data_IF_648935878251
#
_entry.id   IF_648935878251
#
_cell.length_a   1.000
_cell.length_b   1.000
_cell.length_c   1.000
_cell.angle_alpha   90.00
_cell.angle_beta   90.00
_cell.angle_gamma   90.00
#
_symmetry.space_group_name_H-M   'P 1'
#
loop_
_entity.id
_entity.type
_entity.pdbx_description
1 polymer ?
#
# COMPACT_ATOMS: atom_id res chain seq x y z
N UNK A 1 -8.93 -33.60 -24.65
CA UNK A 1 -7.52 -32.97 -24.41
C UNK A 1 -7.71 -33.02 -22.83
N UNK A 2 -7.38 -33.81 -21.54
CA UNK A 2 -6.95 -33.53 -20.17
C UNK A 2 -6.41 -32.26 -19.74
N UNK A 3 -7.53 -31.54 -18.97
CA UNK A 3 -6.60 -30.03 -18.95
C UNK A 3 -5.96 -31.04 -17.56
N UNK A 4 -4.59 -30.30 -17.81
CA UNK A 4 -3.56 -30.54 -17.14
C UNK A 4 -3.42 -30.03 -15.58
N UNK A 5 -4.05 -30.38 -14.69
CA UNK A 5 -4.39 -29.72 -13.58
C UNK A 5 -3.24 -30.37 -12.32
N UNK A 6 -2.32 -30.70 -12.89
CA UNK A 6 -1.07 -31.18 -12.41
C UNK A 6 -0.05 -30.07 -12.10
N UNK A 7 -0.11 -28.67 -13.35
CA UNK A 7 0.76 -27.75 -14.25
C UNK A 7 1.31 -27.30 -12.57
N UNK A 8 2.42 -26.82 -11.77
CA UNK A 8 2.19 -26.41 -10.68
C UNK A 8 2.63 -24.76 -11.02
N UNK A 9 3.05 -24.60 -12.41
CA UNK A 9 3.14 -23.12 -12.45
C UNK A 9 2.08 -22.35 -12.32
N UNK A 10 0.77 -23.10 -12.53
CA UNK A 10 -0.96 -22.23 -13.12
C UNK A 10 -1.81 -22.53 -11.68
N UNK A 11 -1.50 -21.56 -10.85
CA UNK A 11 -2.60 -20.94 -9.97
C UNK A 11 -3.84 -21.46 -9.97
N UNK A 12 -4.50 -21.26 -11.43
CA UNK A 12 -6.14 -21.55 -11.90
C UNK A 12 -7.03 -20.82 -10.60
N UNK A 13 -7.91 -21.61 -10.24
CA UNK A 13 -9.12 -20.86 -8.90
C UNK A 13 -8.23 -20.38 -7.94
N UNK A 14 -7.40 -20.83 -7.51
CA UNK A 14 -6.87 -19.89 -6.49
C UNK A 14 -5.89 -18.70 -6.61
N UNK A 15 -6.33 -18.05 -8.32
CA UNK A 15 -5.58 -16.78 -8.85
C UNK A 15 -7.06 -16.06 -8.24
N UNK A 16 -8.06 -16.42 -8.52
CA UNK A 16 -9.66 -15.99 -8.85
C UNK A 16 -9.67 -15.24 -6.79
N UNK A 17 -9.24 -16.41 -5.60
CA UNK A 17 -9.28 -16.24 -4.22
C UNK A 17 -8.29 -15.57 -3.79
N UNK A 18 -6.81 -15.28 -4.76
CA UNK A 18 -6.40 -14.14 -4.01
C UNK A 18 -6.64 -12.79 -4.37
N UNK A 19 -6.89 -13.09 -5.41
CA UNK A 19 -7.66 -11.14 -6.08
C UNK A 19 -9.05 -11.25 -4.99
N UNK A 20 -9.44 -12.14 -4.95
CA UNK A 20 -10.83 -11.56 -3.56
C UNK A 20 -9.71 -11.38 -2.99
N UNK A 21 -9.52 -12.05 -1.92
CA UNK A 21 -8.42 -11.27 -0.88
C UNK A 21 -7.92 -10.17 -0.55
N UNK A 22 -7.16 -9.92 -1.71
CA UNK A 22 -6.38 -8.62 -2.22
C UNK A 22 -7.21 -7.56 -2.35
N UNK A 23 -8.55 -7.43 -2.90
CA UNK A 23 -9.52 -6.91 -2.71
C UNK A 23 -10.78 -6.86 -1.66
N UNK A 24 -10.44 -7.49 -1.19
CA UNK A 24 -11.43 -7.59 0.22
C UNK A 24 -10.35 -6.69 1.73
N UNK A 25 -9.07 -7.21 1.36
CA UNK A 25 -8.16 -6.27 2.36
C UNK A 25 -8.40 -4.68 2.10
N UNK A 26 -8.19 -4.58 0.29
CA UNK A 26 -7.80 -3.14 0.27
C UNK A 26 -9.46 -2.44 0.83
N UNK A 27 -10.43 -2.45 0.17
CA UNK A 27 -11.52 -2.53 0.51
C UNK A 27 -11.88 -2.14 2.24
N UNK A 28 -11.94 -3.02 2.81
CA UNK A 28 -11.86 -3.25 4.26
C UNK A 28 -11.18 -2.46 5.19
N UNK A 29 -10.04 -2.31 4.91
CA UNK A 29 -8.74 -1.12 5.26
C UNK A 29 -9.25 0.53 4.40
N UNK A 30 -9.64 0.56 3.36
CA UNK A 30 -10.57 1.72 3.00
C UNK A 30 -11.66 2.00 3.64
N UNK A 31 -12.17 1.19 4.01
CA UNK A 31 -13.71 1.53 5.02
C UNK A 31 -13.55 1.71 6.65
N UNK A 32 -12.37 0.91 6.94
CA UNK A 32 -11.84 1.37 8.76
C UNK A 32 -11.28 3.18 8.19
N UNK A 33 -11.13 3.55 7.23
CA UNK A 33 -10.81 5.16 7.15
C UNK A 33 -12.32 5.83 7.42
N UNK A 34 -13.45 5.38 7.50
CA UNK A 34 -15.02 6.29 7.78
C UNK A 34 -15.40 6.25 9.33
N UNK A 35 -14.57 4.93 9.89
CA UNK A 35 -14.96 4.70 11.31
C UNK A 35 -14.92 5.64 12.13
N UNK A 36 -15.93 6.25 12.97
CA UNK A 36 -15.41 7.33 13.66
C UNK A 36 -15.83 7.49 15.45
N UNK A 37 -14.39 7.67 15.98
CA UNK A 37 -14.07 7.57 17.33
C UNK A 37 -15.64 7.96 18.18
N UNK A 38 -16.65 7.61 18.94
CA UNK A 38 -17.64 8.16 19.60
C UNK A 38 -18.75 8.43 19.17
N UNK A 39 -18.92 8.25 18.00
CA UNK A 39 -20.16 7.70 17.31
C UNK A 39 -20.50 5.67 17.12
N UNK A 40 -19.87 5.66 16.81
CA UNK A 40 -19.45 4.05 16.61
C UNK A 40 -18.94 2.70 17.93
N UNK A 41 -19.78 2.20 18.40
CA UNK A 41 -19.71 1.02 19.04
C UNK A 41 -19.31 -0.42 18.72
N UNK A 42 -18.11 -0.52 18.64
CA UNK A 42 -17.47 -1.81 18.37
C UNK A 42 -18.27 -3.05 18.48
N UNK A 43 -19.18 -3.74 17.80
CA UNK A 43 -19.91 -5.15 18.15
C UNK A 43 -19.14 -6.19 17.86
N UNK A 44 -19.77 -7.16 18.36
CA UNK A 44 -18.92 -8.46 17.69
C UNK A 44 -19.04 -8.44 16.46
N UNK A 45 -19.51 -8.27 15.67
CA UNK A 45 -19.53 -8.11 14.16
C UNK A 45 -18.24 -7.88 13.46
N UNK A 46 -17.90 -6.62 13.88
CA UNK A 46 -16.80 -5.49 13.47
C UNK A 46 -15.75 -6.26 14.08
N UNK A 47 -15.29 -6.97 15.35
CA UNK A 47 -14.64 -7.84 15.13
C UNK A 47 -14.12 -8.58 14.37
N UNK A 48 -15.09 -9.81 14.33
CA UNK A 48 -15.31 -10.87 13.42
C UNK A 48 -14.58 -10.36 11.94
N UNK A 49 -15.12 -9.02 11.43
CA UNK A 49 -14.76 -8.30 10.03
C UNK A 49 -13.49 -8.12 10.38
N UNK A 50 -13.07 -7.95 11.49
CA UNK A 50 -11.31 -7.49 11.71
C UNK A 50 -10.75 -8.70 11.60
N UNK A 51 -11.05 -10.06 12.42
CA UNK A 51 -10.06 -11.02 12.09
C UNK A 51 -10.44 -11.79 10.89
N UNK A 52 -11.45 -11.58 9.66
CA UNK A 52 -11.25 -12.00 8.61
C UNK A 52 -10.46 -10.86 7.69
N UNK A 53 -9.77 -9.62 8.32
CA UNK A 53 -9.16 -8.79 7.37
C UNK A 53 -7.57 -9.38 7.65
N UNK A 54 -7.15 -9.60 8.80
CA UNK A 54 -6.21 -10.81 9.45
C UNK A 54 -6.32 -11.46 8.57
N UNK A 55 -7.07 -12.62 8.63
CA UNK A 55 -7.22 -13.78 8.32
C UNK A 55 -6.80 -13.67 6.31
N UNK A 56 -7.90 -12.69 5.53
CA UNK A 56 -7.42 -12.43 4.36
C UNK A 56 -5.90 -12.60 4.03
N UNK A 57 -5.05 -10.85 4.85
CA UNK A 57 -3.94 -11.50 4.69
C UNK A 57 -3.33 -11.86 4.78
N UNK A 58 -3.46 -12.55 5.72
CA UNK A 58 -2.52 -14.50 6.03
C UNK A 58 -2.55 -15.42 4.71
N UNK A 59 -3.72 -15.64 4.07
CA UNK A 59 -4.17 -16.46 3.19
C UNK A 59 -3.73 -15.73 1.61
N UNK A 60 -3.27 -14.38 1.52
CA UNK A 60 -3.03 -13.93 0.31
C UNK A 60 -1.68 -14.26 0.73
N UNK A 61 -1.32 -14.19 1.30
CA UNK A 61 0.95 -14.66 1.64
C UNK A 61 0.76 -15.78 1.51
N UNK A 62 0.10 -16.50 1.96
CA UNK A 62 -0.24 -17.66 2.16
C UNK A 62 0.24 -18.56 1.39
N UNK A 63 -1.00 -18.29 0.24
CA UNK A 63 -1.40 -18.62 -1.35
C UNK A 63 0.21 -18.28 -2.03
N UNK A 64 0.56 -16.81 -1.57
CA UNK A 64 1.32 -15.80 -2.94
C UNK A 64 2.39 -16.76 -2.50
N UNK A 65 3.14 -17.78 -1.52
CA UNK A 65 4.27 -18.37 -1.82
C UNK A 65 4.03 -19.61 -1.33
N UNK A 66 2.89 -20.02 -1.42
CA UNK A 66 2.63 -21.63 -2.19
C UNK A 66 2.75 -22.28 -0.54
N UNK A 67 2.75 -22.09 0.47
CA UNK A 67 2.99 -22.98 1.31
C UNK A 67 2.12 -24.08 1.67
N UNK A 68 2.59 -25.24 1.87
CA UNK A 68 1.82 -26.21 2.27
C UNK A 68 0.89 -25.96 3.74
N UNK A 69 1.09 -25.43 4.50
CA UNK A 69 0.12 -24.71 5.67
C UNK A 69 -0.76 -23.79 5.52
N UNK A 70 -1.18 -23.67 4.30
CA UNK A 70 -1.95 -22.79 3.44
C UNK A 70 -3.45 -23.41 3.89
N UNK A 71 -3.10 -24.47 3.19
CA UNK A 71 -4.46 -25.69 3.08
C UNK A 71 -5.01 -26.08 4.85
N UNK A 72 -4.53 -26.13 5.92
CA UNK A 72 -4.75 -26.18 6.70
C UNK A 72 -5.31 -25.17 7.95
N UNK A 73 -4.90 -24.41 7.29
CA UNK A 73 -4.85 -22.27 7.67
C UNK A 73 -6.08 -22.28 7.70
N UNK A 74 -6.47 -22.35 6.15
CA UNK A 74 -7.64 -21.60 5.60
C UNK A 74 -8.67 -22.67 5.91
N UNK A 75 -9.23 -24.15 5.98
CA UNK A 75 -9.79 -24.76 6.04
C UNK A 75 -10.31 -24.59 7.86
N UNK A 76 -9.30 -24.36 8.40
CA UNK A 76 -9.16 -24.29 10.07
C UNK A 76 -10.17 -22.99 10.48
N UNK A 77 -9.67 -21.75 9.53
CA UNK A 77 -10.43 -20.75 9.62
C UNK A 77 -11.71 -20.27 9.50
N UNK A 78 -11.85 -21.32 8.07
CA UNK A 78 -13.15 -21.05 7.23
C UNK A 78 -14.06 -21.80 8.69
N UNK A 79 -14.02 -22.87 8.99
CA UNK A 79 -14.47 -24.17 9.92
C UNK A 79 -15.36 -22.60 11.26
N UNK A 80 -14.06 -22.19 11.62
CA UNK A 80 -14.06 -21.47 12.87
C UNK A 80 -14.91 -19.68 12.31
N UNK A 81 -14.82 -19.58 11.41
CA UNK A 81 -16.19 -18.80 11.13
C UNK A 81 -17.50 -19.03 11.04
N UNK A 82 -17.37 -20.13 10.38
CA UNK A 82 -19.08 -20.94 10.35
C UNK A 82 -19.54 -21.35 11.33
N UNK A 83 -18.43 -21.79 12.35
CA UNK A 83 -18.83 -22.29 13.63
C UNK A 83 -19.53 -20.76 14.41
N UNK A 84 -18.45 -19.89 14.91
CA UNK A 84 -18.33 -18.69 15.82
C UNK A 84 -19.48 -17.64 15.08
N UNK A 85 -20.30 -18.10 13.83
CA UNK A 85 -21.18 -16.87 13.13
C UNK A 85 -22.42 -17.68 13.44
N UNK A 86 -22.54 -19.22 12.99
CA UNK A 86 -23.53 -20.22 13.45
C UNK A 86 -24.03 -19.59 14.95
N UNK A 87 -23.01 -19.51 15.86
CA UNK A 87 -23.13 -19.78 17.68
C UNK A 87 -23.38 -18.06 17.84
N UNK A 88 -23.14 -17.37 17.26
CA UNK A 88 -23.32 -16.04 17.32
C UNK A 88 -25.29 -15.43 17.12
N UNK A 89 -25.30 -16.07 15.71
CA UNK A 89 -26.65 -15.87 15.16
C UNK A 89 -27.74 -16.95 16.33
N UNK A 90 -27.30 -17.95 16.62
CA UNK A 90 -28.13 -18.76 17.96
C UNK A 90 -28.03 -17.99 19.14
N UNK A 91 -27.02 -17.37 19.41
CA UNK A 91 -26.98 -16.81 21.23
C UNK A 91 -28.03 -15.92 21.07
N UNK A 92 -28.05 -14.84 19.93
CA UNK A 92 -28.89 -13.63 19.79
C UNK A 92 -30.23 -13.56 19.46
N UNK A 93 -30.75 -15.18 19.14
CA UNK A 93 -31.67 -15.32 18.25
C UNK A 93 -32.32 -15.18 16.92
N UNK A 94 -31.29 -14.50 16.51
CA UNK A 94 -31.81 -14.03 15.02
C UNK A 94 -31.39 -15.27 14.18
N UNK A 95 -31.27 -16.34 14.13
CA UNK A 95 -30.48 -17.38 13.63
C UNK A 95 -31.48 -17.88 12.32
N UNK A 96 -31.32 -17.83 11.49
CA UNK A 96 -31.76 -18.15 10.40
C UNK A 96 -31.17 -18.83 9.45
N UNK A 97 -31.62 -20.39 8.81
CA UNK A 97 -30.72 -20.97 7.74
C UNK A 97 -30.51 -20.67 6.43
N UNK A 98 -31.27 -19.93 6.19
CA UNK A 98 -30.63 -18.68 4.55
C UNK A 98 -30.20 -18.00 4.95
N UNK A 99 -30.36 -16.95 5.72
CA UNK A 99 -29.53 -15.75 5.84
C UNK A 99 -27.78 -16.07 6.36
N UNK A 100 -28.02 -17.79 7.53
CA UNK A 100 -26.41 -17.94 7.90
C UNK A 100 -25.62 -18.70 6.49
N UNK A 101 -26.68 -19.22 6.06
CA UNK A 101 -25.96 -19.92 4.54
C UNK A 101 -25.65 -18.83 3.80
N UNK A 102 -25.86 -17.77 3.23
CA UNK A 102 -25.44 -16.53 2.37
C UNK A 102 -24.48 -15.96 3.30
N UNK A 103 -24.30 -15.67 4.61
CA UNK A 103 -23.27 -15.07 5.39
C UNK A 103 -22.28 -15.84 5.81
N UNK A 104 -22.01 -17.25 5.57
CA UNK A 104 -20.90 -18.23 4.85
C UNK A 104 -20.91 -18.63 3.87
N UNK A 105 -21.48 -18.01 2.67
CA UNK A 105 -21.37 -18.74 1.66
C UNK A 105 -19.72 -18.74 1.07
N UNK A 106 -19.14 -17.50 1.48
CA UNK A 106 -17.40 -17.51 1.36
C UNK A 106 -16.99 -18.54 1.61
N UNK A 107 -16.92 -18.24 3.05
CA UNK A 107 -16.04 -19.61 3.74
C UNK A 107 -16.54 -21.08 3.11
N UNK A 108 -17.89 -21.57 2.73
CA UNK A 108 -18.18 -22.82 2.61
C UNK A 108 -17.40 -23.24 1.33
N UNK A 109 -16.83 -22.01 0.07
CA UNK A 109 -16.72 -21.95 -1.07
C UNK A 109 -15.41 -22.00 -1.00
N UNK A 110 -14.19 -21.74 -0.09
CA UNK A 110 -13.24 -21.77 0.37
C UNK A 110 -12.33 -23.02 1.05
N UNK A 111 -13.56 -23.31 1.67
CA UNK A 111 -13.73 -24.84 2.68
C UNK A 111 -13.91 -26.07 1.44
N UNK A 112 -14.94 -26.10 0.90
CA UNK A 112 -15.38 -27.26 -0.37
C UNK A 112 -13.74 -27.08 -1.13
N UNK A 113 -13.55 -25.88 -1.63
CA UNK A 113 -12.26 -26.15 -2.73
C UNK A 113 -11.22 -26.62 -1.70
N UNK A 114 -10.75 -26.01 -0.99
CA UNK A 114 -9.09 -26.25 -0.17
C UNK A 114 -9.52 -27.91 0.41
N UNK A 115 -10.31 -28.52 0.74
CA UNK A 115 -11.02 -30.20 0.74
C UNK A 115 -10.86 -30.73 -0.29
N UNK A 116 -11.30 -30.57 -1.65
CA UNK A 116 -11.13 -31.26 -2.87
C UNK A 116 -10.64 -30.99 -3.68
N UNK A 117 -10.25 -29.76 -3.81
CA UNK A 117 -9.01 -29.68 -4.96
C UNK A 117 -8.06 -30.48 -4.42
N UNK A 118 -7.42 -31.05 -5.84
CA UNK A 118 -6.42 -31.67 -6.10
C UNK A 118 -5.08 -30.72 -6.87
N UNK A 119 -5.45 -29.52 -7.29
CA UNK A 119 -4.62 -28.62 -7.91
C UNK A 119 -3.92 -27.70 -6.71
N UNK A 120 -4.87 -27.41 -5.39
CA UNK A 120 -4.54 -26.95 -3.94
C UNK A 120 -3.57 -27.79 -3.71
N UNK A 121 -3.88 -29.40 -3.38
CA UNK A 121 -2.47 -29.88 -2.58
C UNK A 121 -1.22 -29.97 -3.84
N UNK A 122 -1.26 -30.04 -5.29
CA UNK A 122 -0.28 -30.22 -5.96
C UNK A 122 0.58 -28.57 -6.16
N UNK A 123 -0.01 -27.12 -5.81
CA UNK A 123 0.55 -26.10 -5.72
C UNK A 123 1.34 -25.96 -4.53
N UNK A 124 0.60 -25.94 -3.37
CA UNK A 124 0.69 -25.51 -2.31
C UNK A 124 1.93 -26.73 -1.39
N UNK A 125 2.82 -27.07 -1.40
CA UNK A 125 4.19 -28.13 -1.32
C UNK A 125 4.79 -27.35 -0.60
N UNK A 126 4.97 -26.32 -0.61
CA UNK A 126 6.34 -25.75 0.41
C UNK A 126 6.04 -25.83 1.41
N UNK A 127 6.92 -26.57 2.37
CA UNK A 127 6.96 -26.26 3.92
C UNK A 127 7.58 -24.83 4.38
N UNK A 128 7.42 -24.23 5.94
CA UNK A 128 8.13 -23.73 6.18
C UNK A 128 9.37 -23.83 6.83
N UNK A 129 10.60 -23.95 5.62
CA UNK A 129 11.83 -24.50 6.74
C UNK A 129 12.71 -23.61 6.32
N UNK A 130 13.70 -23.45 7.00
CA UNK A 130 15.07 -22.45 6.89
C UNK A 130 16.09 -22.94 5.46
N UNK A 131 15.68 -23.99 4.67
CA UNK A 131 16.61 -23.54 3.08
C UNK A 131 15.15 -23.14 2.35
N UNK A 132 14.70 -22.73 2.59
CA UNK A 132 13.37 -22.00 1.76
C UNK A 132 13.32 -20.63 2.42
N UNK A 133 13.66 -20.03 3.44
CA UNK A 133 14.07 -18.77 3.52
C UNK A 133 15.19 -18.35 3.15
N UNK A 134 16.56 -19.19 3.21
CA UNK A 134 17.75 -18.97 2.70
C UNK A 134 16.97 -18.48 1.23
N UNK A 135 16.81 -19.81 0.33
CA UNK A 135 16.62 -19.49 -1.09
C UNK A 135 16.07 -18.36 -1.65
N UNK A 136 14.85 -17.93 -0.65
CA UNK A 136 14.20 -16.53 -1.04
C UNK A 136 15.24 -15.53 -0.66
N UNK A 137 16.00 -15.20 0.17
CA UNK A 137 16.87 -14.57 0.26
C UNK A 137 18.37 -14.74 -0.57
N UNK A 138 18.39 -15.55 -1.13
CA UNK A 138 19.21 -15.69 -2.52
C UNK A 138 18.49 -15.18 -3.81
N UNK A 139 17.35 -15.01 -3.99
CA UNK A 139 16.61 -14.43 -4.75
C UNK A 139 16.82 -13.13 -4.52
N UNK A 140 15.82 -12.65 -3.20
CA UNK A 140 16.21 -11.59 -3.05
C UNK A 140 17.42 -10.76 -3.32
N UNK A 141 18.26 -11.52 -2.75
CA UNK A 141 19.71 -10.62 -3.04
C UNK A 141 20.46 -10.59 -4.20
N UNK A 142 19.67 -11.47 -5.37
CA UNK A 142 19.61 -11.32 -6.73
C UNK A 142 18.77 -9.78 -7.18
N UNK A 143 18.23 -9.39 -6.70
CA UNK A 143 17.68 -7.68 -7.15
C UNK A 143 18.23 -6.70 -6.72
N UNK A 144 18.90 -6.70 -5.60
CA UNK A 144 20.30 -5.56 -5.29
C UNK A 144 21.56 -5.65 -6.30
N UNK A 145 21.50 -4.78 -7.55
CA UNK A 145 22.60 -4.58 -8.41
C UNK A 145 22.75 -3.47 -9.27
N UNK A 146 23.16 -2.43 -8.13
CA UNK A 146 23.09 -1.22 -8.43
C UNK A 146 24.55 -0.84 -9.18
N UNK A 147 24.95 -1.76 -9.90
CA UNK A 147 26.06 -1.40 -11.22
C UNK A 147 24.96 -1.61 -12.04
N UNK A 148 24.05 -2.19 -12.19
CA UNK A 148 23.06 -2.31 -13.55
C UNK A 148 22.56 -1.64 -14.10
N UNK A 149 22.09 -1.37 -15.06
CA UNK A 149 21.15 0.10 -15.89
C UNK A 149 19.65 -0.23 -15.31
N UNK A 150 19.77 -1.70 -15.36
CA UNK A 150 18.01 -2.16 -14.57
C UNK A 150 17.74 -1.60 -13.65
N UNK A 151 18.59 -1.79 -12.59
CA UNK A 151 18.46 -1.74 -11.65
C UNK A 151 17.80 0.01 -11.29
N UNK A 152 18.98 1.00 -11.52
CA UNK A 152 18.47 2.48 -11.31
C UNK A 152 17.21 2.94 -12.07
N UNK A 153 17.27 2.52 -13.51
CA UNK A 153 16.05 2.38 -14.09
C UNK A 153 14.97 2.42 -13.73
N UNK A 154 14.39 1.02 -12.87
CA UNK A 154 13.94 0.54 -11.81
C UNK A 154 13.58 1.65 -10.63
N UNK A 155 14.49 2.08 -9.92
CA UNK A 155 14.84 3.13 -8.90
C UNK A 155 14.12 4.67 -9.09
N UNK A 156 14.91 4.67 -10.66
CA UNK A 156 13.43 6.00 -10.96
C UNK A 156 11.94 6.03 -10.77
N UNK A 157 11.52 4.48 -11.20
CA UNK A 157 10.58 4.40 -11.92
C UNK A 157 9.88 4.34 -10.37
N UNK A 158 10.30 3.78 -9.28
CA UNK A 158 9.96 3.77 -8.25
C UNK A 158 9.61 5.27 -7.61
N UNK A 159 10.91 5.54 -7.18
CA UNK A 159 10.60 7.24 -7.08
C UNK A 159 9.64 7.74 -7.74
N UNK A 160 9.18 7.97 -8.97
CA UNK A 160 8.30 8.77 -9.09
C UNK A 160 6.75 8.13 -8.74
N UNK A 161 6.39 6.90 -8.94
CA UNK A 161 5.30 5.85 -8.39
C UNK A 161 4.67 6.28 -6.94
N UNK A 162 6.22 6.03 -6.75
CA UNK A 162 5.93 6.51 -4.69
C UNK A 162 6.10 7.50 -4.32
N UNK A 163 6.60 8.53 -4.98
CA UNK A 163 6.14 10.03 -5.01
C UNK A 163 4.69 10.20 -4.62
N UNK A 164 3.65 10.18 -5.82
CA UNK A 164 2.25 9.76 -5.45
C UNK A 164 1.59 9.21 -4.68
N UNK A 165 2.05 7.65 -4.53
CA UNK A 165 1.74 6.68 -3.81
C UNK A 165 1.54 6.60 -2.50
N UNK A 166 2.76 7.41 -2.30
CA UNK A 166 3.12 7.84 -0.53
C UNK A 166 2.50 8.85 0.16
N UNK A 167 2.20 10.20 -1.03
CA UNK A 167 1.08 11.05 -0.51
C UNK A 167 -0.38 10.52 -0.03
N UNK A 168 -0.53 9.12 -1.02
CA UNK A 168 -1.95 8.61 -0.44
C UNK A 168 -2.01 7.84 0.77
N UNK A 169 -0.80 7.40 1.27
CA UNK A 169 -0.67 6.58 2.67
C UNK A 169 -0.69 8.12 3.59
N UNK A 170 0.03 8.99 3.45
CA UNK A 170 -0.24 10.27 4.41
C UNK A 170 -1.21 10.61 4.35
N UNK A 171 -2.52 10.57 3.38
CA UNK A 171 -3.58 11.14 3.34
C UNK A 171 -4.44 10.13 4.33
N UNK A 172 -4.34 8.58 4.13
CA UNK A 172 -5.07 7.75 4.72
C UNK A 172 -4.42 8.46 6.51
N UNK A 173 -3.57 8.55 6.80
CA UNK A 173 -3.03 8.76 8.12
C UNK A 173 -3.43 9.84 8.51
N UNK A 174 -3.48 10.68 7.79
CA UNK A 174 -3.93 12.07 8.43
C UNK A 174 -5.13 12.07 8.66
N UNK A 175 -6.37 11.35 7.54
CA UNK A 175 -7.46 10.99 8.24
C UNK A 175 -8.01 9.89 9.09
N UNK A 176 -7.07 8.97 9.81
CA UNK A 176 -6.64 8.50 10.76
C UNK A 176 -6.75 8.88 12.45
N UNK A 177 -6.27 10.27 12.05
CA UNK A 177 -5.98 11.62 13.10
C UNK A 177 -7.53 12.52 12.71
N UNK A 178 -7.65 12.27 11.67
CA UNK A 178 -8.97 13.22 11.80
C UNK A 178 -10.38 12.47 12.48
N UNK A 179 -10.36 11.42 12.20
CA UNK A 179 -11.42 10.63 12.91
C UNK A 179 -10.75 9.95 14.88
N UNK A 180 -9.98 10.59 15.29
CA UNK A 180 -9.63 10.60 16.54
C UNK A 180 -9.02 8.86 16.58
N UNK A 181 -8.32 8.02 15.69
CA UNK A 181 -8.40 6.69 15.96
C UNK A 181 -6.84 6.66 16.23
N UNK A 182 -5.88 7.58 16.06
CA UNK A 182 -4.64 8.22 16.03
C UNK A 182 -4.18 9.38 16.90
N UNK A 183 -3.73 9.96 17.88
CA UNK A 183 -3.28 11.01 18.14
C UNK A 183 -2.14 11.83 17.39
N UNK A 184 -3.28 13.10 17.15
CA UNK A 184 -2.04 13.92 16.10
C UNK A 184 -2.59 15.35 15.87
N UNK A 185 -2.19 16.13 14.96
CA UNK A 185 -2.80 17.43 14.43
C UNK A 185 -3.53 17.37 13.49
N UNK A 186 -4.61 17.06 13.38
CA UNK A 186 -5.19 17.23 11.45
C UNK A 186 -5.31 18.64 11.53
N UNK A 187 -4.35 19.41 10.16
CA UNK A 187 -4.94 20.16 9.33
C UNK A 187 -5.77 20.16 8.27
N UNK A 188 -6.75 20.71 8.00
CA UNK A 188 -7.54 20.82 6.98
C UNK A 188 -7.14 21.65 5.50
N UNK A 189 -6.65 22.56 6.09
CA UNK A 189 -5.40 23.56 4.84
C UNK A 189 -3.91 22.60 4.24
N UNK A 190 -3.95 21.70 4.52
CA UNK A 190 -2.68 21.18 4.55
C UNK A 190 -2.44 20.62 2.57
N UNK A 191 -1.45 20.94 2.30
CA UNK A 191 -1.25 20.84 0.73
C UNK A 191 -1.59 18.93 0.52
N UNK A 192 -1.49 17.93 1.56
CA UNK A 192 -2.20 17.33 1.41
C UNK A 192 -3.43 16.60 0.65
N UNK A 193 -4.12 17.92 0.71
CA UNK A 193 -5.82 17.73 0.38
C UNK A 193 -6.28 18.60 -0.71
N UNK A 194 -4.91 19.02 -1.64
CA UNK A 194 -5.40 20.32 -2.64
C UNK A 194 -5.23 19.39 -3.91
N UNK A 195 -4.97 18.37 -3.93
CA UNK A 195 -5.13 17.52 -5.20
C UNK A 195 -4.52 15.93 -5.15
N UNK A 196 -5.24 14.76 -5.16
CA UNK A 196 -4.74 13.31 -5.34
C UNK A 196 -3.78 13.46 -6.08
N UNK A 197 -3.33 13.77 -7.52
CA UNK A 197 -1.64 13.30 -8.08
C UNK A 197 -0.87 14.28 -7.72
N UNK A 198 -0.88 14.96 -6.69
CA UNK A 198 0.58 15.98 -6.38
C UNK A 198 1.60 15.32 -5.91
N UNK A 199 2.67 14.99 -6.70
CA UNK A 199 3.80 14.33 -6.56
C UNK A 199 4.50 14.67 -5.32
N UNK A 200 4.40 14.09 -4.23
CA UNK A 200 5.33 14.84 -2.76
C UNK A 200 6.69 14.12 -3.19
N UNK A 201 7.42 14.62 -3.67
CA UNK A 201 8.74 13.92 -3.91
C UNK A 201 9.70 13.22 -2.62
N UNK A 202 9.23 13.60 -1.26
CA UNK A 202 9.70 13.17 0.13
C UNK A 202 9.35 11.30 -0.24
N UNK A 203 8.49 10.90 -0.27
CA UNK A 203 7.99 9.28 -0.34
C UNK A 203 9.30 9.09 -1.68
N UNK A 204 9.04 9.56 -2.62
CA UNK A 204 10.03 8.87 -3.69
C UNK A 204 11.34 8.64 -3.05
N UNK A 205 11.92 9.58 -2.16
CA UNK A 205 13.11 9.78 -1.56
C UNK A 205 12.84 8.31 -0.63
N UNK A 206 12.14 8.35 -0.03
CA UNK A 206 11.51 7.28 1.49
C UNK A 206 11.81 5.91 0.59
N UNK A 207 11.36 5.99 -0.38
CA UNK A 207 11.06 4.55 -1.26
C UNK A 207 12.51 4.46 -1.96
N UNK A 208 13.37 5.49 -2.37
CA UNK A 208 14.62 5.13 -2.66
C UNK A 208 15.20 4.69 -1.57
N UNK A 209 15.20 5.25 -0.78
CA UNK A 209 16.43 4.92 0.99
C UNK A 209 15.67 3.40 1.18
N UNK A 210 14.46 3.44 1.06
CA UNK A 210 14.18 1.99 1.34
C UNK A 210 14.94 0.97 0.60
N UNK A 211 15.04 0.99 -0.67
CA UNK A 211 16.10 0.03 -1.36
C UNK A 211 17.68 0.13 -1.41
N UNK A 212 17.83 1.45 -1.37
CA UNK A 212 19.32 1.75 -1.09
C UNK A 212 20.06 1.26 0.63
N UNK A 213 19.24 2.10 1.36
CA UNK A 213 19.60 1.42 2.57
C UNK A 213 19.35 0.52 3.26
N UNK A 214 18.02 0.47 3.46
CA UNK A 214 17.34 -0.81 4.29
C UNK A 214 17.01 -1.80 3.31
N UNK A 215 16.95 -2.06 2.73
CA UNK A 215 17.15 -3.39 1.98
C UNK A 215 18.26 -4.16 2.10
N UNK A 216 19.44 -3.42 1.88
CA UNK A 216 20.88 -4.00 2.12
C UNK A 216 20.67 -4.90 3.52
N UNK A 217 20.18 -4.25 4.22
CA UNK A 217 20.46 -4.18 5.92
C UNK A 217 19.66 -5.23 6.25
N UNK A 218 18.26 -5.52 5.62
CA UNK A 218 17.40 -6.62 5.89
C UNK A 218 18.45 -8.03 5.32
N UNK A 219 18.92 -7.99 4.16
CA UNK A 219 19.04 -8.75 3.32
C UNK A 219 20.68 -9.44 4.52
N UNK A 220 21.39 -8.74 5.37
CA UNK A 220 22.40 -8.78 6.25
C UNK A 220 21.51 -9.42 7.25
N UNK A 221 20.86 -8.96 7.47
CA UNK A 221 19.54 -9.48 9.05
C UNK A 221 19.56 -11.12 8.96
N UNK A 222 18.64 -11.32 7.80
CA UNK A 222 18.57 -12.70 7.51
C UNK A 222 19.65 -13.65 7.06
N UNK A 223 20.58 -13.29 6.50
CA UNK A 223 22.08 -13.73 6.59
C UNK A 223 22.65 -14.24 8.29
N UNK A 224 22.81 -13.44 8.68
CA UNK A 224 23.45 -13.24 10.08
C UNK A 224 22.49 -14.55 11.02
N UNK A 225 21.25 -13.64 11.20
CA UNK A 225 19.79 -14.93 12.13
C UNK A 225 19.43 -15.87 11.60
N UNK A 226 19.64 -16.88 12.11
CA UNK A 226 18.37 -18.25 11.82
C UNK A 226 17.12 -17.74 11.87
N UNK A 227 16.24 -18.16 11.24
CA UNK A 227 14.67 -18.16 11.38
C UNK A 227 14.31 -16.79 10.55
N UNK A 228 13.09 -16.68 10.80
CA UNK A 228 12.06 -15.37 10.39
C UNK A 228 12.27 -14.17 11.49
N UNK A 229 11.19 -14.59 12.55
CA UNK A 229 11.19 -13.58 13.61
C UNK A 229 12.29 -12.82 13.89
N UNK A 230 13.51 -13.09 14.35
CA UNK A 230 14.73 -12.36 14.85
C UNK A 230 14.95 -10.93 14.12
N UNK A 231 15.07 -11.57 12.22
CA UNK A 231 15.64 -10.57 11.14
C UNK A 231 14.43 -9.10 11.23
N UNK A 232 13.55 -9.63 11.05
CA UNK A 232 12.18 -9.28 11.21
C UNK A 232 11.54 -7.96 12.37
N UNK A 233 12.09 -8.79 13.55
CA UNK A 233 11.86 -7.24 14.33
C UNK A 233 13.50 -6.82 14.29
N UNK A 234 14.39 -6.88 14.24
CA UNK A 234 15.66 -6.17 14.01
C UNK A 234 15.68 -5.73 12.77
N UNK A 235 15.24 -5.93 11.35
CA UNK A 235 14.79 -4.94 10.28
C UNK A 235 13.95 -3.87 10.99
N UNK A 236 12.84 -4.16 11.72
CA UNK A 236 11.98 -3.17 11.96
C UNK A 236 12.20 -2.12 13.16
N UNK A 237 13.63 -2.52 13.95
CA UNK A 237 14.13 -1.58 14.83
C UNK A 237 14.92 -0.78 13.58
N UNK A 238 15.75 -0.76 13.02
CA UNK A 238 16.95 -0.62 12.14
C UNK A 238 16.08 0.45 11.11
N UNK A 239 14.80 -0.42 10.65
CA UNK A 239 14.19 0.73 9.69
C UNK A 239 13.58 1.82 10.13
N UNK A 240 12.99 2.25 11.47
CA UNK A 240 11.96 2.86 12.56
C UNK A 240 13.33 4.11 12.62
N UNK A 241 14.72 3.47 12.99
CA UNK A 241 15.30 4.46 13.29
C UNK A 241 16.15 5.35 12.40
N UNK A 242 16.24 4.55 10.93
CA UNK A 242 16.77 5.31 9.75
C UNK A 242 15.64 6.35 9.42
N UNK A 243 14.68 5.63 9.38
CA UNK A 243 13.64 6.61 8.86
C UNK A 243 12.97 7.74 10.05
N UNK A 244 13.23 8.00 11.32
CA UNK A 244 12.92 8.51 12.03
C UNK A 244 14.47 9.90 12.16
N UNK A 245 15.87 8.80 11.88
CA UNK A 245 16.85 9.64 11.52
C UNK A 245 16.65 10.88 10.32
N UNK A 246 15.98 10.15 8.91
CA UNK A 246 15.98 11.25 7.87
C UNK A 246 14.55 12.15 8.39
N UNK A 247 13.29 11.61 8.99
CA UNK A 247 12.80 12.59 9.60
C UNK A 247 13.27 13.89 10.44
N UNK A 248 13.97 13.23 11.30
CA UNK A 248 14.49 14.72 12.41
C UNK A 248 15.51 15.50 10.87
N UNK A 249 16.52 15.08 10.52
CA UNK A 249 17.62 15.55 9.35
C UNK A 249 16.78 16.52 8.54
N UNK A 250 15.36 16.14 7.85
CA UNK A 250 14.53 16.60 6.97
C UNK A 250 13.67 17.75 8.20
N UNK A 251 13.61 17.74 9.22
CA UNK A 251 12.94 18.49 10.20
C UNK A 251 13.94 19.61 10.78
N UNK A 252 15.25 19.54 10.82
CA UNK A 252 16.29 20.10 11.62
C UNK A 252 16.32 21.22 10.06
N UNK A 253 16.25 20.59 9.12
CA UNK A 253 16.69 21.39 7.40
C UNK A 253 15.57 22.54 7.33
N UNK A 254 14.34 21.59 7.30
CA UNK A 254 13.24 22.53 6.35
C UNK A 254 12.09 23.27 7.45
N UNK A 255 12.19 22.38 9.13
CA UNK A 255 10.85 22.67 9.78
C UNK A 255 11.52 23.42 11.00
N UNK A 256 12.28 24.44 10.32
CA UNK A 256 12.82 25.31 11.54
C UNK A 256 11.55 26.26 12.10
N UNK A 257 11.91 26.46 13.31
CA UNK A 257 10.74 27.32 14.20
C UNK A 257 10.64 28.96 13.63
N UNK A 258 9.24 29.47 13.41
CA UNK A 258 9.28 30.85 13.25
C UNK A 258 9.52 31.32 13.97
N UNK A 259 9.71 33.32 14.03
CA UNK A 259 9.80 33.93 15.34
C UNK A 259 8.84 33.77 16.38
N UNK A 260 7.50 33.12 16.20
CA UNK A 260 6.64 33.03 17.08
C UNK A 260 6.33 31.71 17.38
N UNK A 261 7.78 30.84 17.63
CA UNK A 261 7.91 29.44 17.97
C UNK A 261 7.04 28.52 17.84
N UNK A 262 6.78 28.64 16.34
CA UNK A 262 5.66 27.55 15.96
C UNK A 262 6.19 27.14 14.76
N UNK A 263 6.05 25.38 14.36
CA UNK A 263 6.96 24.28 13.27
C UNK A 263 5.84 24.88 12.02
N UNK A 264 6.49 25.25 10.83
CA UNK A 264 5.37 25.37 10.09
C UNK A 264 4.81 23.88 9.19
N UNK A 265 5.93 23.05 8.99
CA UNK A 265 5.18 21.80 8.45
C UNK A 265 4.61 20.77 9.26
N UNK A 266 4.76 20.28 10.45
CA UNK A 266 4.47 19.67 11.70
C UNK A 266 5.29 19.80 13.04
N UNK A 267 4.31 19.89 13.61
CA UNK A 267 4.51 20.08 14.97
C UNK A 267 4.13 19.06 16.26
N UNK A 268 5.38 17.69 16.73
CA UNK A 268 5.31 16.75 17.82
C UNK A 268 5.42 17.28 19.27
N UNK A 269 5.45 18.25 19.37
CA UNK A 269 6.01 18.74 21.17
C UNK A 269 4.69 18.11 21.72
N UNK A 270 3.63 18.10 21.47
CA UNK A 270 2.86 17.33 22.56
C UNK A 270 2.30 15.63 22.19
N UNK A 271 3.97 15.36 21.64
CA UNK A 271 3.49 13.51 21.64
C UNK A 271 4.03 13.21 22.01
N UNK A 272 3.74 11.93 22.82
CA UNK A 272 5.07 10.67 23.47
C UNK A 272 6.26 10.31 22.64
N UNK A 273 7.11 10.43 23.77
CA UNK A 273 8.56 10.09 23.39
C UNK A 273 8.85 11.28 22.36
N UNK A 274 8.50 12.56 22.32
CA UNK A 274 9.12 13.45 21.02
C UNK A 274 10.22 13.80 21.24
N UNK A 275 11.10 14.65 20.01
CA UNK A 275 12.30 15.11 20.08
C UNK A 275 12.54 16.40 19.66
N UNK A 276 12.90 17.67 19.99
CA UNK A 276 12.46 18.90 19.47
C UNK A 276 11.50 19.25 18.68
N UNK A 277 10.47 18.45 19.05
CA UNK A 277 8.98 18.60 18.31
C UNK A 277 9.39 17.83 16.81
N UNK A 278 10.05 17.43 16.54
CA UNK A 278 10.59 17.28 14.87
C UNK A 278 10.42 15.74 14.86
N UNK A 279 10.26 15.06 15.80
CA UNK A 279 10.10 13.56 15.36
C UNK A 279 9.41 12.87 16.82
N UNK A 280 8.38 11.60 16.71
CA UNK A 280 7.97 10.67 17.71
C UNK A 280 7.78 9.76 17.94
N UNK A 281 7.80 9.05 18.68
CA UNK A 281 7.94 7.70 19.01
C UNK A 281 6.62 6.72 18.16
N UNK A 282 5.38 7.73 17.71
CA UNK A 282 4.65 6.70 17.07
C UNK A 282 4.57 7.35 15.97
N UNK A 283 5.31 8.34 15.10
CA UNK A 283 5.61 7.96 13.91
C UNK A 283 6.87 7.22 13.59
N UNK A 284 8.10 7.16 14.45
CA UNK A 284 8.80 6.52 14.51
C UNK A 284 8.34 4.92 14.27
N UNK A 285 7.43 4.54 14.76
CA UNK A 285 6.89 3.04 14.74
C UNK A 285 5.67 3.16 13.39
N UNK A 286 5.02 4.13 12.94
CA UNK A 286 4.60 4.20 11.69
C UNK A 286 5.21 3.91 10.68
N UNK A 287 6.29 4.72 10.68
CA UNK A 287 7.68 4.52 9.52
C UNK A 287 8.19 3.15 9.38
N UNK A 288 8.55 3.06 10.70
CA UNK A 288 8.92 1.63 10.88
C UNK A 288 8.33 0.30 9.86
N UNK A 289 7.44 0.54 10.30
CA UNK A 289 6.02 -0.54 9.56
C UNK A 289 5.90 -0.36 8.21
N UNK A 290 5.78 0.85 7.76
CA UNK A 290 5.83 0.95 6.07
C UNK A 290 7.09 0.82 5.66
N UNK A 291 7.94 1.21 6.13
CA UNK A 291 9.48 0.66 5.55
C UNK A 291 10.03 -1.24 5.82
N UNK A 292 9.64 -1.28 6.70
CA UNK A 292 9.63 -2.72 7.07
C UNK A 292 8.81 -3.38 5.87
N UNK A 293 7.34 -2.86 5.59
CA UNK A 293 6.41 -3.48 4.54
C UNK A 293 7.41 -3.38 3.06
N UNK A 294 8.15 -2.38 2.96
CA UNK A 294 8.46 -1.72 1.86
C UNK A 294 9.44 -2.77 1.21
N UNK A 295 10.63 -2.95 2.40
CA UNK A 295 11.53 -3.74 2.20
C UNK A 295 11.52 -5.31 2.59
N UNK A 296 10.12 -5.77 3.12
CA UNK A 296 9.97 -7.09 3.15
C UNK A 296 9.08 -7.79 2.10
N UNK A 297 8.09 -7.44 1.61
CA UNK A 297 7.07 -7.21 0.89
C UNK A 297 6.89 -6.78 -0.67
N UNK A 298 6.85 -5.39 -0.54
CA UNK A 298 6.23 -4.41 -1.95
C UNK A 298 7.65 -4.52 -2.48
N UNK A 299 8.94 -4.34 -2.00
CA UNK A 299 9.91 -3.96 -3.18
C UNK A 299 10.42 -5.30 -4.00
N UNK A 300 10.42 -6.85 -2.69
CA UNK A 300 10.82 -8.06 -3.60
C UNK A 300 9.59 -8.19 -4.32
N UNK A 301 8.44 -7.92 -4.24
CA UNK A 301 7.36 -8.24 -4.70
C UNK A 301 7.06 -7.38 -6.15
N UNK A 302 7.57 -6.21 -6.30
CA UNK A 302 7.87 -5.37 -7.30
C UNK A 302 9.21 -6.10 -8.45
N UNK A 303 10.19 -6.08 -8.07
CA UNK A 303 10.62 -6.78 -8.36
C UNK A 303 10.75 -8.00 -9.26
N UNK A 304 10.03 -9.51 -8.68
CA UNK A 304 9.47 -10.29 -9.11
C UNK A 304 8.06 -9.91 -10.54
N UNK A 305 7.67 -9.12 -10.54
CA UNK A 305 6.78 -8.78 -10.88
C UNK A 305 7.33 -7.94 -12.47
N UNK A 306 8.55 -6.89 -12.24
CA UNK A 306 8.98 -6.34 -13.14
C UNK A 306 10.20 -7.54 -14.03
N UNK A 307 10.62 -8.39 -13.14
CA UNK A 307 11.19 -9.20 -13.47
C UNK A 307 10.88 -10.12 -15.34
N UNK A 308 9.15 -10.29 -15.20
CA UNK A 308 8.29 -10.95 -16.23
C UNK A 308 8.38 -10.22 -16.90
N UNK A 309 8.95 -8.86 -17.31
CA UNK A 309 8.59 -7.74 -18.37
C UNK A 309 10.25 -8.08 -19.14
N UNK A 310 10.02 -7.97 -20.51
CA UNK A 310 10.71 -7.78 -21.37
C UNK A 310 11.17 -6.27 -21.19
N UNK A 311 13.39 -6.40 -21.68
CA UNK A 311 13.76 -5.31 -20.93
C UNK A 311 13.22 -3.72 -22.01
N UNK A 312 12.97 -4.11 -23.03
CA UNK A 312 12.43 -3.10 -24.03
C UNK A 312 11.01 -2.84 -23.56
N UNK A 313 10.04 -3.54 -23.15
CA UNK A 313 8.56 -2.76 -22.67
C UNK A 313 9.17 -1.91 -20.84
N UNK A 314 9.83 -2.62 -20.11
CA UNK A 314 10.20 -1.46 -19.36
C UNK A 314 11.16 -0.52 -19.25
N UNK A 315 11.89 -0.45 -20.75
CA UNK A 315 12.47 1.51 -20.66
C UNK A 315 10.94 2.01 -21.54
N UNK A 316 10.28 1.53 -21.98
CA UNK A 316 9.30 2.41 -22.88
C UNK A 316 8.06 2.38 -21.36
N UNK A 317 8.01 1.73 -20.14
CA UNK A 317 7.04 2.33 -19.26
C UNK A 317 8.18 3.09 -18.30
N UNK A 318 9.45 3.07 -18.27
CA UNK A 318 10.61 3.59 -17.70
C UNK A 318 10.31 5.58 -18.40
N UNK A 319 10.34 5.32 -19.41
CA UNK A 319 9.80 6.73 -20.44
C UNK A 319 8.45 7.06 -20.41
N UNK A 320 7.33 6.43 -20.13
CA UNK A 320 6.39 6.84 -19.72
C UNK A 320 5.86 7.52 -18.03
N UNK A 321 6.73 7.04 -17.59
CA UNK A 321 6.65 7.30 -16.18
C UNK A 321 7.50 8.54 -16.03
N UNK A 322 8.74 8.43 -16.45
CA UNK A 322 9.60 10.06 -16.02
C UNK A 322 8.82 11.17 -16.68
N UNK A 323 8.30 10.72 -18.38
CA UNK A 323 7.55 12.21 -18.96
C UNK A 323 6.47 12.37 -18.12
N UNK A 324 5.49 11.66 -17.43
CA UNK A 324 4.59 11.84 -17.06
C UNK A 324 4.37 12.12 -15.47
N UNK A 325 5.41 12.01 -14.55
CA UNK A 325 6.35 12.58 -13.75
C UNK A 325 6.92 13.79 -13.82
N UNK A 326 7.16 14.45 -15.00
CA UNK A 326 7.65 15.62 -15.14
C UNK A 326 6.35 16.75 -15.56
N UNK A 327 5.86 15.96 -16.43
CA UNK A 327 4.15 16.77 -16.78
C UNK A 327 3.38 17.30 -15.57
N UNK A 328 3.60 16.08 -14.42
CA UNK A 328 2.98 16.11 -13.42
C UNK A 328 3.51 17.31 -12.57
N UNK A 329 4.52 17.16 -11.87
CA UNK A 329 5.58 18.07 -11.15
C UNK A 329 5.77 19.41 -12.06
N UNK A 330 5.43 19.84 -13.56
CA UNK A 330 5.91 20.85 -13.92
C UNK A 330 4.13 21.60 -13.36
N UNK A 331 3.51 20.58 -13.75
CA UNK A 331 1.58 21.13 -13.46
C UNK A 331 1.05 21.75 -11.91
N UNK A 332 2.25 21.06 -11.22
CA UNK A 332 1.78 21.57 -9.46
C UNK A 332 3.06 22.55 -9.40
N UNK A 333 4.51 22.75 -10.19
CA UNK A 333 5.47 23.55 -9.96
C UNK A 333 5.16 24.69 -10.65
N UNK A 334 4.42 24.92 -10.79
CA UNK A 334 4.27 25.58 -12.31
C UNK A 334 2.94 26.07 -11.74
N UNK A 335 2.54 26.90 -11.08
CA UNK A 335 0.81 27.24 -10.82
C UNK A 335 0.54 27.98 -12.20
N UNK A 336 0.15 27.19 -13.21
CA UNK A 336 -0.76 27.88 -14.38
C UNK A 336 -1.71 28.75 -13.63
N UNK A 337 -1.37 29.85 -13.35
CA UNK A 337 -2.52 31.04 -12.82
C UNK A 337 -2.86 31.46 -14.34
N UNK A 338 -4.16 30.55 -14.93
CA UNK A 338 -5.03 30.86 -15.59
C UNK A 338 -6.16 30.97 -15.01
N UNK A 339 -6.43 32.77 -14.24
CA UNK A 339 -7.26 33.20 -14.10
C UNK A 339 -8.72 32.65 -14.81
N UNK A 340 -9.91 32.59 -14.09
CA UNK A 340 -10.80 31.87 -14.46
C UNK A 340 -11.03 33.27 -15.24
N UNK A 341 -10.71 34.31 -15.22
CA UNK A 341 -11.11 35.96 -15.91
C UNK A 341 -10.15 35.75 -16.89
N UNK A 342 -9.00 35.20 -16.91
CA UNK A 342 -8.48 35.45 -18.31
C UNK A 342 -8.72 34.39 -19.44
N UNK A 343 -9.02 33.17 -18.97
CA UNK A 343 -9.64 32.20 -20.02
C UNK A 343 -11.20 32.76 -20.53
N UNK A 344 -12.08 33.28 -19.65
CA UNK A 344 -13.38 33.78 -19.93
C UNK A 344 -13.43 35.01 -21.07
N UNK A 345 -12.14 36.48 -20.66
CA UNK A 345 -12.09 37.00 -21.29
C UNK A 345 -10.71 36.86 -22.43
N UNK A 346 -10.57 35.76 -22.91
CA UNK A 346 -10.07 34.88 -23.92
C UNK A 346 -10.98 34.43 -24.85
N UNK A 347 -12.00 34.35 -24.40
CA UNK A 347 -13.37 32.66 -24.84
C UNK A 347 -13.85 34.12 -25.28
N UNK A 348 -14.62 34.91 -24.67
CA UNK A 348 -15.20 35.88 -25.40
C UNK A 348 -14.65 36.80 -26.65
N UNK A 349 -13.13 37.20 -26.91
CA UNK A 349 -12.83 37.32 -27.63
C UNK A 349 -12.77 37.15 -29.07
N UNK A 350 -12.44 35.81 -28.98
CA UNK A 350 -12.44 34.35 -30.08
C UNK A 350 -13.93 34.63 -29.98
N UNK A 351 -15.22 34.71 -29.46
CA UNK A 351 -16.60 34.48 -29.63
C UNK A 351 -16.47 35.96 -30.73
N UNK A 352 -16.18 36.96 -30.08
CA UNK A 352 -16.62 38.69 -30.91
C UNK A 352 -15.72 38.57 -32.32
N UNK A 353 -14.87 37.37 -32.10
CA UNK A 353 -14.12 37.59 -33.70
C UNK A 353 -14.41 36.92 -34.62
N UNK A 354 -14.99 35.25 -33.96
CA UNK A 354 -15.81 34.50 -34.91
C UNK A 354 -17.23 35.63 -35.72
N UNK A 355 -18.01 36.22 -34.29
CA UNK A 355 -19.36 37.07 -34.82
C UNK A 355 -19.16 37.87 -35.76
N UNK A 356 -17.97 38.89 -35.93
CA UNK A 356 -17.44 40.16 -36.89
C UNK A 356 -17.02 38.96 -38.18
N UNK A 357 -16.87 38.43 -38.01
CA UNK A 357 -16.80 37.59 -39.62
C UNK A 357 -18.09 37.21 -40.55
N UNK A 358 -19.01 37.24 -39.83
CA UNK A 358 -20.30 36.95 -40.29
C UNK A 358 -21.11 38.06 -41.25
N UNK A 359 -20.62 39.73 -40.89
CA UNK A 359 -21.31 40.24 -42.30
C UNK A 359 -20.55 40.78 -43.19
N UNK A 360 -21.42 39.83 -43.69
CA UNK A 360 -21.07 40.33 -45.40
C UNK A 360 -22.31 41.47 -45.81
N UNK A 361 -21.77 42.47 -47.00
CA UNK A 361 -22.54 43.59 -46.73
C UNK A 361 -23.70 43.13 -47.70
N UNK A 362 -25.11 42.95 -47.45
CA UNK A 362 -25.25 42.91 -48.15
C UNK A 362 -25.83 44.27 -49.21
N UNK A 363 -25.83 44.32 -50.20
CA UNK A 363 -26.09 45.31 -51.53
C UNK A 363 -26.69 46.51 -51.02
N UNK A 364 -25.97 47.37 -52.21
CA UNK A 364 -26.11 48.44 -53.25
C UNK A 364 -25.73 48.57 -53.62
#
# INVERSE_FOLDING_TARGET
MARDFSNPKKLGFMRVIQVFFAINVVITISLLVFMIKGSYTLGFADAIDYANLIFDGICFWLIWHRYRATRAFVIAFSLFNIVVGSAYSLATGTFDPVSQLISSSSDIVLLAYFLTSRRAKAVLVHPFSDERARAQLDEHAGYFRPTTWGFWRNLVIYFCVFSVVGHWMEAGYCTLIRFGLIPGVYDPSSQIWSDWLYPFCVYGFGAVACVLLLFPVKNLLQRRFRGIAAPLALSFVANALVCTGIELAMGLMLNQPLPDGTLPLWDYRNMFCNFMGQVCLQNAVAFGFVATLMTWVIYPGLEKLLARVPSYAMNMAFIVVVIGFCILFFLYCVNVAVSDEDVIAATEQLIQSMNVGGSAPSGA
#
